data_IF_568506628838
#
_entry.id   IF_568506628838
#
_cell.length_a   1.000
_cell.length_b   1.000
_cell.length_c   1.000
_cell.angle_alpha   90.00
_cell.angle_beta   90.00
_cell.angle_gamma   90.00
#
_symmetry.space_group_name_H-M   'P 1'
#
loop_
_entity.id
_entity.type
_entity.pdbx_description
1 polymer ?
#
# COMPACT_ATOMS: atom_id res chain seq x y z
N UNK A 1 21.61 -27.79 -26.16
CA UNK A 1 20.57 -28.46 -26.84
C UNK A 1 20.64 -30.13 -26.91
N UNK A 2 20.59 -30.92 -26.07
CA UNK A 2 20.49 -32.13 -26.36
C UNK A 2 19.84 -33.05 -27.74
N UNK A 3 21.21 -34.23 -27.79
CA UNK A 3 20.85 -34.40 -30.03
C UNK A 3 20.33 -36.28 -29.27
N UNK A 4 19.13 -36.23 -30.33
CA UNK A 4 18.24 -37.70 -30.14
C UNK A 4 19.82 -39.09 -30.43
N UNK A 5 20.02 -39.79 -29.75
CA UNK A 5 20.35 -40.75 -30.23
C UNK A 5 21.02 -41.36 -31.60
N UNK A 6 19.28 -41.57 -31.76
CA UNK A 6 19.25 -42.35 -33.42
C UNK A 6 19.05 -40.75 -34.17
N UNK A 7 17.85 -40.38 -34.57
CA UNK A 7 17.57 -39.82 -35.62
C UNK A 7 18.60 -38.39 -35.71
N UNK A 8 19.46 -38.13 -34.71
CA UNK A 8 20.48 -36.96 -34.67
C UNK A 8 19.75 -35.83 -34.87
N UNK A 9 18.24 -35.77 -34.27
CA UNK A 9 17.31 -34.67 -34.12
C UNK A 9 17.78 -33.33 -33.19
N UNK A 10 17.67 -32.42 -33.15
CA UNK A 10 17.77 -31.36 -32.05
C UNK A 10 16.29 -31.77 -31.09
N UNK A 11 16.54 -32.13 -30.08
CA UNK A 11 15.58 -32.49 -29.35
C UNK A 11 15.21 -31.65 -27.58
N UNK A 12 14.36 -31.32 -26.99
CA UNK A 12 14.09 -30.83 -25.65
C UNK A 12 14.94 -31.53 -24.84
N UNK A 13 14.92 -30.64 -23.83
CA UNK A 13 15.36 -31.63 -22.37
C UNK A 13 14.61 -32.29 -21.91
N UNK A 14 12.90 -31.89 -21.96
CA UNK A 14 11.85 -32.31 -21.56
C UNK A 14 11.40 -34.07 -22.20
N UNK A 15 12.16 -34.01 -23.64
CA UNK A 15 11.75 -34.97 -24.21
C UNK A 15 12.52 -36.24 -23.38
N UNK A 16 12.61 -37.16 -22.59
CA UNK A 16 13.32 -37.72 -21.86
C UNK A 16 12.66 -39.33 -22.61
N UNK A 17 11.87 -39.48 -22.50
CA UNK A 17 10.82 -40.60 -22.77
C UNK A 17 10.66 -41.05 -24.06
N UNK A 18 10.52 -40.16 -24.75
CA UNK A 18 10.08 -40.78 -26.07
C UNK A 18 10.67 -39.69 -26.99
N UNK A 19 11.46 -39.47 -28.31
CA UNK A 19 11.80 -38.67 -28.77
C UNK A 19 11.19 -38.56 -29.85
N UNK A 20 10.32 -37.04 -30.23
CA UNK A 20 9.19 -36.50 -30.87
C UNK A 20 9.32 -36.86 -32.49
N UNK A 21 10.33 -37.19 -32.84
CA UNK A 21 10.99 -36.93 -33.89
C UNK A 21 11.09 -38.54 -35.03
N UNK A 22 11.39 -39.32 -33.78
CA UNK A 22 11.77 -40.98 -35.08
C UNK A 22 11.04 -41.54 -33.41
N UNK A 23 10.58 -41.33 -32.40
CA UNK A 23 9.69 -42.71 -31.21
C UNK A 23 10.66 -43.39 -30.81
N UNK A 24 11.87 -43.11 -30.69
CA UNK A 24 12.87 -43.75 -30.08
C UNK A 24 12.71 -43.94 -28.76
N UNK A 25 12.56 -44.48 -27.90
CA UNK A 25 12.51 -44.86 -25.98
C UNK A 25 13.33 -44.45 -25.69
N UNK A 26 13.77 -43.44 -24.70
CA UNK A 26 14.76 -42.78 -23.89
C UNK A 26 15.98 -42.46 -25.42
N UNK A 27 15.97 -41.59 -25.69
CA UNK A 27 16.58 -40.59 -26.88
C UNK A 27 17.85 -40.37 -26.44
N UNK A 28 18.08 -39.87 -24.81
CA UNK A 28 19.01 -38.87 -24.16
C UNK A 28 19.56 -40.40 -23.26
N UNK A 29 21.10 -40.49 -23.36
CA UNK A 29 21.85 -40.75 -22.43
C UNK A 29 22.47 -40.23 -20.86
N UNK A 30 22.14 -41.27 -19.85
CA UNK A 30 22.59 -40.71 -18.67
C UNK A 30 21.86 -39.38 -17.77
N UNK A 31 20.56 -39.57 -18.70
CA UNK A 31 19.60 -38.87 -18.08
C UNK A 31 18.57 -39.33 -17.17
N UNK A 32 18.82 -39.77 -15.52
CA UNK A 32 17.45 -40.26 -15.04
C UNK A 32 16.25 -39.26 -15.25
N UNK A 33 14.88 -40.39 -15.57
CA UNK A 33 13.50 -39.49 -15.58
C UNK A 33 13.54 -39.20 -14.19
N UNK A 34 13.93 -38.57 -12.99
CA UNK A 34 14.06 -38.75 -12.05
C UNK A 34 13.01 -37.30 -11.98
N UNK A 35 11.75 -37.83 -11.26
CA UNK A 35 10.55 -36.78 -10.90
C UNK A 35 11.60 -36.05 -10.26
N UNK A 36 11.23 -34.83 -10.42
CA UNK A 36 12.19 -33.70 -8.92
C UNK A 36 11.19 -33.67 -8.44
N UNK A 37 10.36 -33.87 -7.25
CA UNK A 37 9.73 -33.03 -6.79
C UNK A 37 9.48 -31.94 -6.42
N UNK A 38 8.79 -30.80 -6.96
CA UNK A 38 8.60 -29.60 -6.42
C UNK A 38 7.87 -29.54 -5.14
N UNK A 39 9.08 -29.90 -4.24
CA UNK A 39 8.96 -30.35 -2.61
C UNK A 39 10.40 -29.49 -2.10
N UNK A 40 10.94 -28.73 -3.07
CA UNK A 40 11.83 -27.75 -2.83
C UNK A 40 10.87 -26.11 -1.81
N UNK A 41 11.36 -26.73 0.02
CA UNK A 41 11.32 -25.79 0.53
C UNK A 41 12.06 -24.46 0.11
N UNK A 42 11.67 -23.77 -0.26
CA UNK A 42 12.02 -22.44 -0.05
C UNK A 42 12.98 -21.70 0.70
N UNK A 43 13.66 -22.03 0.86
CA UNK A 43 14.22 -21.49 2.46
C UNK A 43 14.08 -19.67 2.53
N UNK A 44 12.92 -19.74 3.27
CA UNK A 44 12.99 -18.31 3.65
C UNK A 44 13.77 -17.65 4.66
N UNK A 45 14.76 -18.40 5.42
CA UNK A 45 15.80 -17.50 6.52
C UNK A 45 16.39 -16.69 6.23
N UNK A 46 16.36 -16.32 4.96
CA UNK A 46 17.20 -14.81 4.71
C UNK A 46 16.03 -13.42 4.23
N UNK A 47 14.44 -14.15 4.28
CA UNK A 47 13.71 -12.98 4.17
C UNK A 47 13.26 -12.36 5.77
N UNK A 48 14.04 -11.50 5.69
CA UNK A 48 13.43 -10.65 6.72
C UNK A 48 12.34 -10.00 6.51
N UNK A 49 11.04 -10.84 6.70
CA UNK A 49 9.90 -9.62 6.45
C UNK A 49 9.93 -8.76 7.94
N UNK A 50 10.27 -7.43 7.27
CA UNK A 50 10.21 -6.27 7.85
C UNK A 50 8.77 -6.58 8.50
N UNK A 51 8.41 -7.03 9.71
CA UNK A 51 6.96 -7.15 9.96
C UNK A 51 6.29 -5.45 9.64
N UNK A 52 5.46 -5.56 8.59
CA UNK A 52 5.36 -4.18 8.12
C UNK A 52 3.86 -4.33 9.28
N UNK A 53 4.35 -2.93 9.59
CA UNK A 53 3.04 -2.56 10.67
C UNK A 53 1.79 -1.94 9.92
N UNK A 54 0.68 -3.05 10.39
CA UNK A 54 -0.38 -2.83 9.39
C UNK A 54 -1.12 -1.97 10.19
N UNK A 55 -1.92 -0.64 9.90
CA UNK A 55 -2.31 0.19 10.30
C UNK A 55 -3.72 0.22 10.26
N UNK A 56 -4.13 0.72 11.23
CA UNK A 56 -5.66 0.29 11.82
C UNK A 56 -6.58 1.95 11.61
N UNK A 57 -7.27 1.99 10.77
CA UNK A 57 -8.89 2.74 10.38
C UNK A 57 -9.08 3.55 11.54
N UNK A 58 -9.34 2.51 12.85
CA UNK A 58 -9.56 3.73 13.69
C UNK A 58 -8.51 4.60 14.40
N UNK A 59 -7.59 3.92 13.87
CA UNK A 59 -6.25 4.96 14.62
C UNK A 59 -6.17 6.25 13.72
N UNK A 60 -6.56 6.18 12.56
CA UNK A 60 -6.26 7.04 11.87
C UNK A 60 -7.62 8.12 11.66
N UNK A 61 -8.50 7.55 12.54
CA UNK A 61 -9.87 8.33 12.19
C UNK A 61 -9.32 9.12 13.43
N UNK A 62 -9.15 8.35 14.73
CA UNK A 62 -8.36 8.86 15.75
C UNK A 62 -7.70 10.37 15.70
N UNK A 63 -6.82 9.94 14.93
CA UNK A 63 -5.39 11.30 14.64
C UNK A 63 -6.41 12.53 13.45
N UNK A 64 -7.49 12.39 12.85
CA UNK A 64 -8.07 13.29 12.09
C UNK A 64 -8.99 13.91 12.84
N UNK A 65 -9.35 13.05 14.17
CA UNK A 65 -9.92 13.69 14.76
C UNK A 65 -9.51 14.74 15.94
N UNK A 66 -8.39 14.62 16.31
CA UNK A 66 -7.63 14.78 17.24
C UNK A 66 -6.88 16.07 16.68
N UNK A 67 -5.98 15.65 15.99
CA UNK A 67 -4.74 15.73 15.76
C UNK A 67 -5.17 16.59 14.40
N UNK A 68 -6.46 16.95 13.51
CA UNK A 68 -6.45 16.74 12.23
C UNK A 68 -5.76 18.34 11.39
N UNK A 69 -5.53 18.82 12.40
CA UNK A 69 -5.29 20.75 12.07
C UNK A 69 -3.95 20.41 11.61
N UNK A 70 -2.81 19.65 11.81
CA UNK A 70 -1.54 19.05 11.97
C UNK A 70 -1.05 18.17 10.68
N UNK A 71 -2.40 17.68 9.97
CA UNK A 71 -1.80 16.84 8.81
C UNK A 71 -1.49 15.39 9.22
N UNK A 72 -1.50 15.66 11.07
CA UNK A 72 -1.05 14.21 11.51
C UNK A 72 -1.32 12.10 11.00
N UNK A 73 -3.01 12.50 10.84
CA UNK A 73 -3.40 11.14 10.09
C UNK A 73 -2.80 10.92 8.40
N UNK A 74 -2.38 11.85 7.51
CA UNK A 74 -1.68 11.77 6.45
C UNK A 74 -0.34 11.52 6.48
N UNK A 75 0.42 11.97 7.90
CA UNK A 75 1.44 11.70 7.84
C UNK A 75 1.31 9.93 8.69
N UNK A 76 0.17 9.54 9.55
CA UNK A 76 0.26 8.43 9.66
C UNK A 76 -0.21 7.19 8.67
N UNK A 77 -0.69 7.90 7.36
CA UNK A 77 -0.92 7.04 5.90
C UNK A 77 0.54 6.77 5.34
N UNK A 78 1.62 7.48 5.45
CA UNK A 78 2.76 7.85 5.21
C UNK A 78 2.41 9.00 3.57
N UNK A 79 1.52 9.70 3.56
CA UNK A 79 1.34 10.65 2.32
C UNK A 79 1.80 11.93 3.02
N UNK A 80 3.27 12.03 3.00
CA UNK A 80 3.85 13.16 3.29
C UNK A 80 3.51 14.88 2.74
N UNK A 81 3.84 14.12 1.30
CA UNK A 81 3.33 15.51 0.67
C UNK A 81 1.60 16.03 0.67
N UNK A 82 0.86 15.38 1.32
CA UNK A 82 -0.35 15.12 1.22
C UNK A 82 -0.42 16.10 2.63
N UNK A 83 0.30 15.43 3.74
CA UNK A 83 -0.14 15.99 4.99
C UNK A 83 0.49 17.41 5.18
N UNK A 84 1.41 17.52 4.56
CA UNK A 84 2.10 18.69 4.16
C UNK A 84 0.78 19.98 3.60
N UNK A 85 0.51 19.90 2.18
CA UNK A 85 -0.65 20.31 1.59
C UNK A 85 -1.62 21.21 2.23
N UNK A 86 -1.89 19.69 3.53
CA UNK A 86 -3.34 20.16 4.75
C UNK A 86 -2.99 20.71 5.76
N UNK A 87 -1.60 20.45 6.26
CA UNK A 87 -0.94 21.62 7.07
C UNK A 87 -0.98 22.93 6.50
N UNK A 88 -0.35 23.19 5.79
CA UNK A 88 -0.37 24.48 5.31
C UNK A 88 -1.60 25.09 4.61
N UNK A 89 -2.78 24.20 4.09
CA UNK A 89 -4.00 24.20 3.89
C UNK A 89 -4.44 24.99 5.26
N UNK A 90 -4.41 24.43 6.60
CA UNK A 90 -5.15 24.33 7.88
C UNK A 90 -4.62 25.97 8.42
N UNK A 91 -3.51 26.28 8.09
CA UNK A 91 -2.49 27.28 8.36
C UNK A 91 -3.02 28.45 7.86
N UNK A 92 -3.71 28.62 6.61
CA UNK A 92 -4.31 29.31 6.06
C UNK A 92 -6.04 29.53 6.02
N UNK A 93 -6.38 28.44 6.28
CA UNK A 93 -7.71 28.23 6.69
C UNK A 93 -8.18 28.94 7.99
N UNK A 94 -7.84 28.62 8.85
CA UNK A 94 -8.36 28.63 10.34
C UNK A 94 -7.66 30.68 10.43
N UNK A 95 -7.13 31.43 10.09
CA UNK A 95 -6.92 32.60 10.31
C UNK A 95 -7.97 33.34 9.10
N UNK A 96 -8.34 32.27 7.97
CA UNK A 96 -9.49 33.27 7.10
C UNK A 96 -10.50 32.97 7.65
N UNK A 97 -10.85 31.74 8.48
CA UNK A 97 -12.52 31.73 9.35
C UNK A 97 -12.09 32.53 10.80
N UNK A 98 -11.06 32.94 11.52
CA UNK A 98 -10.87 34.25 12.18
C UNK A 98 -11.48 35.11 11.64
N UNK A 99 -10.80 35.54 10.69
CA UNK A 99 -11.39 36.91 10.05
C UNK A 99 -12.56 37.18 9.89
N UNK A 100 -13.61 35.88 9.10
CA UNK A 100 -15.04 35.61 8.63
C UNK A 100 -15.63 35.29 10.26
N UNK A 101 -15.40 35.23 10.89
CA UNK A 101 -16.29 35.50 11.82
C UNK A 101 -16.27 36.87 13.21
N UNK A 102 -14.47 37.33 12.94
CA UNK A 102 -14.59 38.57 13.79
C UNK A 102 -15.52 39.57 13.18
N UNK A 103 -14.65 40.04 11.95
CA UNK A 103 -15.54 41.15 11.26
C UNK A 103 -16.83 41.11 10.63
N UNK A 104 -18.08 40.35 10.08
CA UNK A 104 -19.30 40.43 9.10
C UNK A 104 -20.19 39.71 10.55
N UNK A 105 -19.33 39.14 11.44
CA UNK A 105 -20.47 38.20 12.60
C UNK A 105 -20.36 39.24 14.09
N UNK A 106 -18.79 40.35 13.90
CA UNK A 106 -18.93 41.03 15.09
C UNK A 106 -18.28 40.31 16.32
N UNK A 107 -18.23 39.06 16.34
CA UNK A 107 -17.80 38.41 17.57
C UNK A 107 -16.92 38.51 18.27
N UNK A 108 -17.04 38.43 19.45
CA UNK A 108 -15.14 39.02 20.26
C UNK A 108 -14.18 37.84 20.03
N UNK A 109 -13.01 38.61 20.16
CA UNK A 109 -12.61 37.65 19.87
C UNK A 109 -11.70 35.97 20.17
N UNK A 110 -12.22 35.78 21.37
CA UNK A 110 -12.36 34.41 21.68
C UNK A 110 -13.04 33.72 21.29
N UNK A 111 -14.82 34.34 21.03
CA UNK A 111 -15.81 33.54 20.45
C UNK A 111 -15.24 33.24 18.87
N UNK A 112 -14.49 34.24 18.24
CA UNK A 112 -13.87 34.38 16.89
C UNK A 112 -12.84 32.76 16.41
N UNK A 113 -12.13 33.10 17.50
CA UNK A 113 -11.49 31.55 17.41
C UNK A 113 -11.93 30.46 18.23
N UNK A 114 -12.41 30.38 19.10
CA UNK A 114 -13.32 28.97 19.38
C UNK A 114 -13.88 28.37 18.41
N UNK A 115 -14.98 29.58 17.77
CA UNK A 115 -15.69 28.63 16.26
C UNK A 115 -14.75 28.47 15.49
N UNK A 116 -13.66 29.08 14.73
CA UNK A 116 -12.65 29.23 13.84
C UNK A 116 -12.25 27.70 14.19
N UNK A 117 -11.84 27.18 15.43
CA UNK A 117 -11.45 25.55 15.83
C UNK A 117 -12.15 24.49 15.64
N UNK A 118 -13.80 25.34 16.18
CA UNK A 118 -14.68 24.53 15.97
C UNK A 118 -15.20 23.87 14.33
N UNK A 119 -15.24 24.62 13.83
CA UNK A 119 -15.57 24.25 12.16
C UNK A 119 -13.99 23.39 11.47
N UNK A 120 -13.00 23.69 12.25
CA UNK A 120 -12.04 23.31 10.90
C UNK A 120 -11.99 21.97 12.07
N UNK A 121 -12.47 21.61 13.34
CA UNK A 121 -12.47 20.68 13.81
C UNK A 121 -13.43 19.50 13.26
N UNK A 122 -14.86 20.25 12.83
CA UNK A 122 -16.09 19.19 11.99
C UNK A 122 -15.07 18.91 11.03
N UNK A 123 -14.50 20.13 10.22
CA UNK A 123 -14.28 19.90 8.60
C UNK A 123 -13.17 18.16 8.21
N UNK A 124 -11.90 18.70 9.69
CA UNK A 124 -11.37 16.94 9.52
C UNK A 124 -11.78 15.95 10.12
N UNK A 125 -12.96 16.14 11.27
CA UNK A 125 -13.62 14.85 11.45
C UNK A 125 -14.13 14.27 10.29
N UNK A 126 -15.03 15.03 9.19
CA UNK A 126 -16.00 14.74 8.11
C UNK A 126 -14.74 14.48 7.49
N UNK A 127 -13.64 14.78 6.66
CA UNK A 127 -12.94 14.31 6.23
C UNK A 127 -11.89 12.82 7.02
N UNK A 128 -11.84 12.59 8.21
CA UNK A 128 -11.44 11.32 8.60
C UNK A 128 -12.56 10.23 8.57
N UNK A 129 -14.05 10.43 8.38
CA UNK A 129 -14.67 9.98 8.76
C UNK A 129 -15.08 9.27 7.43
N UNK A 130 -15.14 10.52 6.15
CA UNK A 130 -15.08 9.90 4.91
C UNK A 130 -14.10 9.13 4.21
N UNK A 131 -12.64 9.33 4.74
CA UNK A 131 -11.81 8.55 4.47
C UNK A 131 -11.58 7.11 4.94
N UNK A 132 -12.36 6.63 6.26
CA UNK A 132 -12.57 5.87 7.23
C UNK A 132 -13.80 4.71 6.44
N UNK A 133 -14.47 5.65 5.89
CA UNK A 133 -15.34 5.02 4.51
C UNK A 133 -15.08 4.16 3.95
N UNK A 134 -13.94 4.65 3.22
CA UNK A 134 -13.58 3.98 1.68
C UNK A 134 -13.04 2.88 1.51
N UNK A 135 -13.19 1.67 1.35
CA UNK A 135 -13.01 0.22 1.30
C UNK A 135 -11.42 0.05 1.10
N UNK A 136 -11.33 0.91 0.07
CA UNK A 136 -10.13 0.58 -0.98
C UNK A 136 -9.03 1.68 -0.41
N UNK A 137 -8.81 2.03 0.88
CA UNK A 137 -8.07 3.28 1.04
C UNK A 137 -6.85 2.62 1.05
N UNK A 138 -5.70 2.46 0.32
CA UNK A 138 -4.07 2.48 0.81
C UNK A 138 -3.27 4.07 1.21
N UNK A 139 -2.31 3.61 1.69
CA UNK A 139 -1.58 4.16 2.58
C UNK A 139 -0.31 4.40 1.23
N UNK A 140 0.63 5.37 1.91
CA UNK A 140 1.67 5.92 0.77
C UNK A 140 2.88 4.69 -0.05
N UNK A 141 2.53 3.80 0.57
CA UNK A 141 3.61 2.23 0.01
C UNK A 141 2.88 1.32 -0.78
N UNK A 142 1.05 1.85 -0.93
CA UNK A 142 0.58 1.01 -1.62
C UNK A 142 -0.66 -0.38 -0.75
N UNK A 143 0.12 -0.03 0.31
CA UNK A 143 -0.50 -0.90 1.26
C UNK A 143 -2.13 -0.85 1.61
N UNK A 144 -2.92 -1.72 2.35
CA UNK A 144 -4.02 -1.31 2.57
C UNK A 144 -4.51 -0.97 3.98
N UNK A 145 -5.36 -0.45 4.24
CA UNK A 145 -5.74 -0.03 5.95
C UNK A 145 -6.69 -0.41 6.33
N UNK A 146 -6.50 -1.34 7.48
CA UNK A 146 -7.19 -2.47 8.06
C UNK A 146 -8.26 -1.75 8.93
#
# INVERSE_FOLDING_TARGET
MPICRNCKARISKFDKDICPVCGTKQPLQGVSSDTVEITAQVDISGLKEEQKVLRNRKSMLLLFIFCGFTGSGFFYLKKKKTALVWLLSNLVFIPVLFLMFYFPFELEVVLSIVFSFVVDYIVNAVVGAALYLFPNLKDGEGEFVS
#
